data_IF_876130644008
#
_entry.id   IF_876130644008
#
_cell.length_a   1.000
_cell.length_b   1.000
_cell.length_c   1.000
_cell.angle_alpha   90.00
_cell.angle_beta   90.00
_cell.angle_gamma   90.00
#
_symmetry.space_group_name_H-M   'P 1'
#
loop_
_entity.id
_entity.type
_entity.pdbx_description
1 polymer ?
#
# COMPACT_ATOMS: atom_id res chain seq x y z
N UNK A 1 36.24 -29.48 26.72
CA UNK A 1 35.34 -28.91 27.74
C UNK A 1 35.15 -27.46 27.49
N UNK A 2 34.06 -27.17 27.38
CA UNK A 2 33.48 -26.04 27.74
C UNK A 2 32.19 -25.54 26.91
N UNK A 3 31.11 -26.21 27.12
CA UNK A 3 29.76 -25.91 27.03
C UNK A 3 29.47 -24.52 26.48
N UNK A 4 29.05 -23.87 25.14
CA UNK A 4 27.82 -22.86 25.09
C UNK A 4 26.91 -23.42 24.78
N UNK A 5 26.48 -23.11 25.80
CA UNK A 5 24.66 -23.46 25.95
C UNK A 5 23.91 -22.28 25.17
N UNK A 6 23.55 -22.61 24.14
CA UNK A 6 22.51 -21.71 23.12
C UNK A 6 21.19 -21.25 24.32
N UNK A 7 21.43 -19.99 24.71
CA UNK A 7 19.69 -19.50 25.50
C UNK A 7 18.35 -19.64 24.61
N UNK A 8 17.45 -20.27 24.94
CA UNK A 8 16.61 -20.37 24.11
C UNK A 8 15.46 -19.49 24.62
N UNK A 9 16.01 -18.37 25.30
CA UNK A 9 15.19 -17.07 25.88
C UNK A 9 14.81 -16.13 24.96
N UNK A 10 15.87 -15.84 24.01
CA UNK A 10 15.39 -14.64 22.86
C UNK A 10 14.65 -14.59 22.11
N UNK A 11 14.16 -16.03 21.64
CA UNK A 11 12.92 -16.00 20.32
C UNK A 11 11.97 -15.65 21.00
N UNK A 12 11.54 -15.75 22.28
CA UNK A 12 10.28 -15.93 23.06
C UNK A 12 9.72 -14.36 22.90
N UNK A 13 10.75 -13.42 23.72
CA UNK A 13 10.35 -12.18 23.55
C UNK A 13 10.51 -11.19 22.99
N UNK A 14 11.00 -11.45 21.31
CA UNK A 14 10.27 -11.29 20.16
C UNK A 14 9.31 -11.12 19.60
N UNK A 15 8.71 -12.01 19.62
CA UNK A 15 7.59 -13.11 19.21
C UNK A 15 6.65 -12.53 20.01
N UNK A 16 6.76 -12.12 21.19
CA UNK A 16 6.19 -12.03 22.70
C UNK A 16 5.75 -10.29 22.27
N UNK A 17 6.34 -9.49 21.99
CA UNK A 17 6.56 -8.28 21.65
C UNK A 17 5.82 -7.82 19.62
N UNK A 18 5.58 -8.64 19.18
CA UNK A 18 5.27 -8.24 17.79
C UNK A 18 3.69 -8.56 18.11
N UNK A 19 3.09 -9.86 18.87
CA UNK A 19 2.03 -10.19 19.30
C UNK A 19 1.30 -9.14 20.05
N UNK A 20 2.19 -8.50 21.07
CA UNK A 20 1.64 -7.72 21.67
C UNK A 20 1.35 -6.38 20.79
N UNK A 21 2.09 -6.12 19.44
CA UNK A 21 1.78 -5.09 18.90
C UNK A 21 1.10 -5.01 18.07
N UNK A 22 0.38 -6.64 17.67
CA UNK A 22 -0.75 -6.75 16.66
C UNK A 22 -1.58 -6.71 17.31
N UNK A 23 -1.79 -7.27 18.68
CA UNK A 23 -3.57 -6.67 19.56
C UNK A 23 -3.77 -5.05 19.93
N UNK A 24 -2.40 -4.65 20.18
CA UNK A 24 -2.23 -3.15 20.20
C UNK A 24 -2.80 -2.42 18.52
N UNK A 25 -2.51 -3.10 17.54
CA UNK A 25 -3.56 -2.56 15.88
C UNK A 25 -4.94 -3.15 16.37
N UNK A 26 -5.46 -4.38 16.61
CA UNK A 26 -6.76 -5.07 16.87
C UNK A 26 -7.16 -4.24 17.67
N UNK A 27 -7.04 -3.50 19.19
CA UNK A 27 -7.36 -2.88 19.56
C UNK A 27 -7.99 -1.57 19.38
N UNK A 28 -6.90 -1.49 18.78
CA UNK A 28 -7.02 0.09 17.81
C UNK A 28 -8.35 0.38 16.83
N UNK A 29 -8.08 -0.26 15.85
CA UNK A 29 -9.23 -1.08 14.79
C UNK A 29 -10.55 -1.15 15.47
N UNK A 30 -10.28 -1.98 16.56
CA UNK A 30 -11.88 -2.34 17.32
C UNK A 30 -12.29 -0.94 17.67
N UNK A 31 -11.10 0.25 18.35
CA UNK A 31 -11.98 1.33 18.58
C UNK A 31 -12.69 2.23 17.81
N UNK A 32 -12.30 2.18 16.76
CA UNK A 32 -12.19 2.87 15.25
C UNK A 32 -13.61 2.46 14.99
N UNK A 33 -13.90 1.15 15.15
CA UNK A 33 -15.21 0.46 14.33
C UNK A 33 -16.24 0.36 15.58
N UNK A 34 -15.99 0.63 16.54
CA UNK A 34 -17.15 0.79 18.40
C UNK A 34 -17.34 2.88 17.39
N UNK A 35 -16.48 3.41 17.58
CA UNK A 35 -16.80 4.82 17.17
C UNK A 35 -17.66 4.96 16.13
N UNK A 36 -17.18 4.09 14.80
CA UNK A 36 -18.35 4.44 13.63
C UNK A 36 -19.39 4.09 13.50
N UNK A 37 -19.87 2.75 14.26
CA UNK A 37 -21.46 2.40 14.59
C UNK A 37 -22.28 3.08 15.81
N UNK A 38 -21.31 4.13 16.41
CA UNK A 38 -22.02 5.15 17.51
C UNK A 38 -22.27 6.38 16.70
N UNK A 39 -21.51 7.08 15.39
CA UNK A 39 -21.78 7.96 14.76
C UNK A 39 -22.76 7.84 13.76
N UNK A 40 -22.88 6.93 13.33
CA UNK A 40 -24.15 7.06 12.23
C UNK A 40 -25.38 7.54 12.73
N UNK A 41 -25.99 6.42 14.08
CA UNK A 41 -27.39 6.63 14.42
C UNK A 41 -27.62 8.54 14.95
N UNK A 42 -25.90 8.67 15.14
CA UNK A 42 -26.35 10.14 15.92
C UNK A 42 -26.51 11.62 14.92
N UNK A 43 -26.22 11.14 13.60
CA UNK A 43 -26.08 11.72 12.39
C UNK A 43 -27.57 11.96 11.59
N UNK A 44 -27.58 10.17 11.93
CA UNK A 44 -29.10 10.35 11.18
C UNK A 44 -30.36 10.82 12.35
N UNK A 45 -30.48 11.37 13.62
CA UNK A 45 -30.98 11.19 14.80
C UNK A 45 -31.03 12.92 14.46
N UNK A 46 -29.69 13.30 14.27
CA UNK A 46 -29.98 14.95 14.11
C UNK A 46 -30.44 15.22 12.70
N UNK A 47 -30.59 14.88 11.61
CA UNK A 47 -31.16 14.72 10.31
C UNK A 47 -32.52 15.05 10.39
N UNK A 48 -33.40 13.94 11.17
CA UNK A 48 -34.53 13.97 11.64
C UNK A 48 -35.11 15.38 12.64
N UNK A 49 -34.00 15.99 13.45
CA UNK A 49 -34.70 17.09 14.62
C UNK A 49 -34.69 17.97 13.63
N UNK A 50 -33.23 18.56 12.80
CA UNK A 50 -33.39 19.21 11.64
C UNK A 50 -34.88 19.36 10.95
N UNK A 51 -35.38 18.23 10.16
CA UNK A 51 -36.84 18.10 9.40
C UNK A 51 -38.13 18.48 9.65
N UNK A 52 -37.96 17.94 11.43
CA UNK A 52 -39.47 18.31 12.01
C UNK A 52 -39.10 20.08 12.71
N UNK A 53 -38.11 20.52 13.37
CA UNK A 53 -37.81 22.06 13.02
C UNK A 53 -38.07 22.86 12.06
N UNK A 54 -37.82 22.61 10.83
CA UNK A 54 -38.19 23.78 10.00
C UNK A 54 -39.19 23.32 9.49
N UNK A 55 -40.27 22.69 10.30
CA UNK A 55 -42.06 22.49 9.71
C UNK A 55 -42.84 23.48 10.41
N UNK A 56 -42.11 24.05 11.50
CA UNK A 56 -42.98 24.72 12.95
C UNK A 56 -43.15 26.18 12.96
N UNK A 57 -42.21 26.56 11.55
CA UNK A 57 -42.38 28.47 11.22
C UNK A 57 -42.48 28.81 10.02
N UNK A 58 -44.05 28.96 9.17
CA UNK A 58 -44.19 29.60 8.36
C UNK A 58 -44.91 31.07 8.77
N UNK A 59 -44.31 32.01 8.28
CA UNK A 59 -44.81 33.44 8.34
C UNK A 59 -43.95 34.04 6.96
N UNK A 60 -44.51 35.49 6.33
CA UNK A 60 -43.58 35.87 5.51
C UNK A 60 -42.94 37.44 5.93
N UNK A 61 -41.94 37.46 5.43
CA UNK A 61 -41.16 38.91 5.62
C UNK A 61 -40.14 39.08 4.74
N UNK A 62 -40.27 40.22 3.70
CA UNK A 62 -39.36 41.19 2.68
C UNK A 62 -37.76 41.16 2.96
N UNK A 63 -37.33 40.82 1.30
CA UNK A 63 -35.94 41.30 1.37
C UNK A 63 -35.94 43.09 1.38
N UNK A 64 -34.36 43.42 2.02
CA UNK A 64 -34.21 44.37 0.53
C UNK A 64 -32.21 43.82 0.46
N UNK A 65 -31.89 43.93 -0.72
CA UNK A 65 -30.98 43.92 -0.83
C UNK A 65 -29.52 44.34 -0.92
N UNK A 66 -28.74 44.04 -0.85
CA UNK A 66 -27.31 44.73 -0.64
C UNK A 66 -25.84 44.23 -1.26
N UNK A 67 -25.45 44.61 -2.50
CA UNK A 67 -24.22 44.07 -3.34
C UNK A 67 -23.12 44.38 -2.44
N UNK A 68 -22.18 43.31 -2.34
CA UNK A 68 -20.94 43.47 -2.17
C UNK A 68 -20.28 42.22 -2.81
N UNK A 69 -19.08 42.79 -3.58
CA UNK A 69 -17.60 41.76 -4.19
C UNK A 69 -17.48 40.23 -3.82
N UNK A 70 -17.23 39.97 -4.79
CA UNK A 70 -17.01 38.44 -4.83
C UNK A 70 -15.23 39.07 -5.00
N UNK A 71 -14.45 38.60 -4.07
CA UNK A 71 -12.98 37.79 -3.85
C UNK A 71 -12.53 37.18 -3.98
N UNK A 72 -12.18 36.00 -5.15
CA UNK A 72 -11.83 34.87 -5.23
C UNK A 72 -10.78 34.85 -4.81
N UNK A 73 -11.00 33.78 -3.33
CA UNK A 73 -9.93 33.19 -2.70
C UNK A 73 -9.32 31.66 -3.58
N UNK A 74 -8.29 32.59 -4.26
CA UNK A 74 -7.33 31.24 -5.26
C UNK A 74 -6.99 30.24 -4.22
N UNK A 75 -7.66 28.93 -4.53
CA UNK A 75 -6.78 28.01 -3.52
C UNK A 75 -5.13 27.56 -3.69
N UNK A 76 -4.84 28.34 -2.95
CA UNK A 76 -3.30 27.93 -2.82
C UNK A 76 -3.05 26.34 -3.21
N UNK A 77 -2.63 25.74 -4.29
CA UNK A 77 -2.09 24.79 -4.39
C UNK A 77 -1.07 24.02 -3.44
N UNK A 78 -1.15 22.67 -2.50
CA UNK A 78 0.48 22.74 -1.80
C UNK A 78 1.38 22.56 -2.68
N UNK A 79 2.65 23.33 -2.33
CA UNK A 79 3.41 23.55 -2.65
C UNK A 79 4.56 23.45 -1.35
N UNK A 80 4.29 21.76 -1.30
CA UNK A 80 5.43 21.75 -0.06
C UNK A 80 6.46 20.76 -0.95
N UNK A 81 7.71 20.76 -1.34
CA UNK A 81 8.94 19.88 -1.92
C UNK A 81 9.34 20.38 -0.50
N UNK A 82 9.45 18.99 0.50
CA UNK A 82 9.72 18.82 2.09
C UNK A 82 11.13 18.41 1.82
N UNK A 83 11.97 18.94 2.13
CA UNK A 83 13.34 18.42 2.05
C UNK A 83 12.93 17.69 3.51
N UNK A 84 13.52 16.66 3.49
CA UNK A 84 14.13 15.44 4.35
C UNK A 84 15.80 16.00 5.21
N UNK A 85 15.27 15.97 6.42
CA UNK A 85 16.95 15.96 6.58
C UNK A 85 17.65 14.73 6.22
N UNK A 86 19.16 14.91 6.36
CA UNK A 86 19.96 13.78 5.65
C UNK A 86 19.87 13.05 7.08
N UNK A 87 19.49 12.12 6.43
CA UNK A 87 20.04 11.15 7.21
C UNK A 87 21.08 10.30 6.00
N UNK A 88 22.06 10.00 7.04
CA UNK A 88 23.81 9.61 6.35
C UNK A 88 23.37 8.81 5.30
N UNK A 89 23.25 8.96 3.94
CA UNK A 89 23.29 7.72 2.73
C UNK A 89 24.32 6.60 3.03
N UNK A 90 23.80 5.37 3.22
CA UNK A 90 24.78 4.28 2.88
C UNK A 90 25.71 4.32 1.48
N UNK A 91 26.60 4.89 1.30
CA UNK A 91 27.21 5.16 -0.34
C UNK A 91 27.04 3.99 -1.11
N UNK A 92 26.34 4.21 -1.91
CA UNK A 92 26.41 3.21 -2.94
C UNK A 92 26.68 4.33 -4.24
N UNK A 93 28.08 3.72 -4.50
CA UNK A 93 28.75 3.94 -5.99
C UNK A 93 27.79 3.99 -7.19
N UNK A 94 27.73 5.06 -8.08
CA UNK A 94 26.99 5.07 -9.18
C UNK A 94 25.26 5.02 -9.32
N UNK A 95 24.65 5.67 -8.59
CA UNK A 95 23.59 5.20 -7.75
C UNK A 95 22.13 6.29 -8.57
N UNK A 96 22.53 6.78 -9.60
CA UNK A 96 21.42 7.01 -10.33
C UNK A 96 21.53 6.41 -11.49
N UNK A 97 22.00 4.96 -11.73
CA UNK A 97 21.77 4.19 -12.50
C UNK A 97 21.28 2.75 -12.01
N UNK A 98 20.86 2.72 -10.27
CA UNK A 98 20.72 1.66 -9.79
C UNK A 98 19.36 0.70 -10.22
N UNK A 99 18.34 1.81 -10.44
CA UNK A 99 17.26 1.44 -11.23
C UNK A 99 16.79 2.10 -12.22
N UNK A 100 17.19 3.15 -13.01
CA UNK A 100 16.86 3.92 -14.24
C UNK A 100 17.82 3.07 -15.75
N UNK A 101 17.76 1.42 -15.57
CA UNK A 101 17.60 0.90 -16.24
C UNK A 101 16.64 -0.06 -16.49
N UNK A 102 16.62 -0.45 -18.06
CA UNK A 102 15.30 -0.98 -18.09
C UNK A 102 14.44 -2.44 -17.72
N UNK A 103 15.25 -2.51 -16.72
CA UNK A 103 14.31 -3.79 -15.40
C UNK A 103 13.93 -2.91 -14.34
N UNK A 104 13.21 -1.84 -14.13
CA UNK A 104 12.22 -1.55 -13.36
C UNK A 104 11.16 -1.80 -12.71
N UNK A 105 10.51 -2.37 -11.87
CA UNK A 105 9.57 -3.04 -12.31
C UNK A 105 8.44 -1.98 -12.35
N UNK A 106 7.43 -2.54 -12.69
CA UNK A 106 6.12 -1.74 -13.19
C UNK A 106 6.53 -0.70 -14.95
N UNK A 107 8.12 -1.17 -15.79
CA UNK A 107 8.36 -0.81 -17.00
C UNK A 107 8.54 -1.12 -18.05
N UNK A 108 8.23 -1.01 -18.76
CA UNK A 108 8.11 -1.90 -20.20
C UNK A 108 9.73 -1.21 -20.81
N UNK A 109 10.20 -2.30 -21.26
CA UNK A 109 11.71 -1.64 -21.61
C UNK A 109 11.21 -0.49 -23.35
N UNK A 110 12.00 0.46 -23.28
CA UNK A 110 11.68 1.25 -24.09
C UNK A 110 10.93 2.68 -23.99
N UNK A 111 10.24 2.70 -22.80
CA UNK A 111 9.25 3.52 -22.59
C UNK A 111 10.10 4.25 -21.38
N UNK A 112 11.12 3.68 -20.48
CA UNK A 112 12.03 4.61 -19.78
C UNK A 112 12.44 6.09 -19.59
N UNK A 113 12.89 5.88 -21.20
CA UNK A 113 13.16 7.60 -21.67
C UNK A 113 12.21 8.59 -21.55
N UNK A 114 11.16 8.13 -21.85
CA UNK A 114 9.63 9.14 -21.77
C UNK A 114 9.36 9.08 -20.70
N UNK A 115 9.19 8.67 -19.72
CA UNK A 115 9.24 8.45 -18.47
C UNK A 115 9.90 9.42 -17.61
N UNK A 116 11.36 9.33 -17.92
CA UNK A 116 12.41 10.10 -17.76
C UNK A 116 12.67 11.62 -18.09
N UNK A 117 11.86 12.01 -19.44
CA UNK A 117 11.77 13.18 -19.86
C UNK A 117 10.73 13.84 -19.27
N UNK A 118 9.97 13.29 -18.78
CA UNK A 118 7.88 13.15 -18.06
C UNK A 118 8.35 13.91 -16.66
N UNK A 119 8.89 12.95 -16.05
CA UNK A 119 9.63 13.42 -14.44
C UNK A 119 10.39 14.57 -14.43
N UNK A 120 11.33 15.00 -15.00
CA UNK A 120 12.32 16.28 -15.14
C UNK A 120 11.56 17.11 -15.17
N UNK A 121 9.96 17.28 -15.60
CA UNK A 121 8.70 18.39 -15.58
C UNK A 121 7.85 18.76 -14.39
N UNK A 122 7.55 17.06 -13.59
CA UNK A 122 6.57 17.33 -13.06
C UNK A 122 6.73 16.11 -11.48
N UNK A 123 8.30 15.90 -11.54
CA UNK A 123 8.24 14.62 -10.16
C UNK A 123 7.55 13.10 -11.04
N UNK A 124 6.91 13.53 -10.33
CA UNK A 124 6.08 11.64 -11.44
C UNK A 124 6.10 11.17 -12.51
N UNK A 125 6.67 10.21 -12.81
CA UNK A 125 6.74 10.05 -14.01
C UNK A 125 5.58 9.33 -15.13
N UNK A 126 4.46 9.52 -14.38
CA UNK A 126 3.56 8.56 -15.06
C UNK A 126 2.20 9.23 -13.72
N UNK A 127 1.29 8.11 -14.04
CA UNK A 127 0.16 7.50 -12.97
C UNK A 127 0.88 7.04 -11.81
N UNK A 128 -0.08 7.41 -10.72
CA UNK A 128 -0.11 6.54 -9.14
C UNK A 128 -1.44 6.31 -8.99
N UNK A 129 -1.67 4.66 -8.73
CA UNK A 129 -3.28 4.18 -8.40
C UNK A 129 -2.53 4.29 -6.93
N UNK A 130 -4.14 4.54 -5.89
CA UNK A 130 -3.46 4.62 -4.31
C UNK A 130 -4.35 4.20 -4.41
N UNK A 131 -4.43 2.96 -2.95
CA UNK A 131 -4.81 2.49 -2.04
C UNK A 131 -5.67 3.54 -1.19
N UNK A 132 -6.42 4.28 -1.01
CA UNK A 132 -7.11 5.30 0.12
C UNK A 132 -7.98 4.38 1.26
N UNK A 133 -7.52 3.86 1.75
CA UNK A 133 -8.26 2.54 2.46
C UNK A 133 -8.85 3.18 3.37
N UNK A 134 -8.38 4.42 4.71
CA UNK A 134 -9.50 5.16 5.35
C UNK A 134 -10.61 5.37 4.67
N UNK A 135 -10.66 5.54 3.45
CA UNK A 135 -11.50 6.63 2.56
C UNK A 135 -12.21 5.21 2.07
N UNK A 136 -12.21 3.79 2.39
CA UNK A 136 -12.74 3.08 1.64
C UNK A 136 -12.67 3.18 -0.43
N UNK A 137 -12.01 3.82 -0.74
CA UNK A 137 -11.95 3.93 -2.43
C UNK A 137 -10.24 3.80 -2.43
N UNK A 138 -10.39 3.66 -3.85
CA UNK A 138 -9.16 3.85 -5.07
C UNK A 138 -9.24 4.61 -5.99
N UNK A 139 -7.79 5.95 -5.77
CA UNK A 139 -7.75 6.78 -6.55
C UNK A 139 -6.94 6.35 -7.95
N UNK A 140 -6.63 6.72 -9.24
CA UNK A 140 -5.33 7.23 -9.64
C UNK A 140 -5.49 8.41 -10.10
N UNK A 141 -4.19 8.91 -9.57
CA UNK A 141 -3.82 10.65 -9.48
C UNK A 141 -2.45 10.67 -10.59
N UNK A 142 -2.33 12.18 -11.77
CA UNK A 142 -1.50 12.13 -12.24
C UNK A 142 -0.48 12.79 -11.72
N UNK A 143 0.83 12.97 -12.35
CA UNK A 143 1.78 14.18 -12.01
C UNK A 143 1.09 15.70 -11.24
N UNK A 144 0.61 15.76 -11.98
CA UNK A 144 0.01 17.63 -11.20
C UNK A 144 -0.98 16.90 -10.33
N UNK A 145 -1.52 15.68 -10.02
CA UNK A 145 -1.90 16.08 -8.53
C UNK A 145 -3.77 15.87 -9.13
N UNK A 146 -4.22 15.73 -9.89
CA UNK A 146 -5.40 15.87 -10.74
C UNK A 146 -5.63 13.79 -10.69
N UNK A 147 -7.03 13.84 -10.09
CA UNK A 147 -7.38 12.46 -9.93
C UNK A 147 -8.25 12.47 -11.29
N UNK A 148 -7.59 11.34 -12.21
CA UNK A 148 -7.98 10.93 -13.35
C UNK A 148 -8.97 8.97 -13.24
N UNK A 149 -9.22 8.72 -12.33
CA UNK A 149 -9.89 7.71 -12.15
C UNK A 149 -10.25 7.38 -10.47
N UNK A 150 -11.42 7.21 -10.20
CA UNK A 150 -12.09 7.09 -8.49
C UNK A 150 -12.86 5.92 -8.90
N UNK A 151 -12.33 5.31 -7.76
CA UNK A 151 -13.36 3.61 -7.29
C UNK A 151 -13.84 3.65 -5.89
N UNK A 152 -15.34 3.45 -5.41
CA UNK A 152 -16.27 3.80 -6.01
C UNK A 152 -16.67 5.29 -6.12
N UNK A 153 -17.08 5.20 -7.41
CA UNK A 153 -17.54 7.04 -7.61
C UNK A 153 -19.41 6.80 -7.16
N UNK A 154 -20.25 7.46 -7.17
CA UNK A 154 -21.58 8.21 -6.90
C UNK A 154 -22.51 6.93 -7.72
N UNK A 155 -22.09 6.78 -9.18
CA UNK A 155 -23.05 5.71 -9.47
C UNK A 155 -22.58 4.02 -9.05
N UNK A 156 -21.11 4.28 -8.73
CA UNK A 156 -20.87 3.16 -8.13
C UNK A 156 -22.02 2.57 -6.61
N UNK A 157 -21.59 3.61 -5.70
CA UNK A 157 -22.35 3.79 -4.54
C UNK A 157 -23.55 3.53 -4.69
N UNK A 158 -24.28 4.05 -5.81
CA UNK A 158 -25.78 4.15 -6.11
C UNK A 158 -26.36 2.22 -6.39
N UNK A 159 -25.16 1.98 -7.26
CA UNK A 159 -25.40 0.45 -7.62
C UNK A 159 -25.09 -0.57 -6.65
N UNK A 160 -24.86 -0.32 -5.20
CA UNK A 160 -23.72 -0.82 -4.45
C UNK A 160 -22.78 -1.33 -3.88
N UNK A 161 -22.11 -0.62 -4.87
CA UNK A 161 -20.37 -0.91 -5.43
C UNK A 161 -19.52 -0.57 -4.01
N UNK A 162 -19.16 -1.07 -3.02
CA UNK A 162 -18.54 -0.61 -2.19
C UNK A 162 -17.23 -1.37 -1.72
N UNK A 163 -16.41 -0.53 -1.75
CA UNK A 163 -15.29 -1.33 -1.35
C UNK A 163 -14.52 -1.10 0.40
N UNK A 164 -14.21 -1.91 1.51
CA UNK A 164 -14.47 -2.11 2.75
C UNK A 164 -12.63 -2.20 2.76
N UNK A 165 -12.44 -1.12 3.57
CA UNK A 165 -10.93 -0.86 4.39
C UNK A 165 -9.46 -1.50 3.23
N UNK A 166 -10.30 -0.91 2.06
CA UNK A 166 -9.08 -2.11 0.90
C UNK A 166 -7.58 -1.76 0.92
N UNK A 167 -7.01 -2.84 1.37
CA UNK A 167 -5.04 -2.34 1.65
C UNK A 167 -4.39 -1.95 0.46
N UNK A 168 -3.77 -3.50 -0.28
CA UNK A 168 -2.92 -2.83 -1.56
C UNK A 168 -4.18 -3.11 -2.29
N UNK A 169 -3.34 -2.58 -3.44
CA UNK A 169 -3.91 -2.39 -4.38
C UNK A 169 -3.24 -2.54 -5.94
N UNK A 170 -3.27 -3.50 -7.01
CA UNK A 170 -2.68 -3.55 -8.28
C UNK A 170 -3.39 -3.65 -9.53
N UNK A 171 -2.80 -3.03 -10.24
CA UNK A 171 -3.43 -3.71 -11.44
C UNK A 171 -3.00 -4.78 -12.18
N UNK A 172 -3.84 -5.63 -12.54
CA UNK A 172 -4.07 -6.82 -13.27
C UNK A 172 -3.06 -6.95 -14.58
N UNK A 173 -2.58 -8.19 -14.54
CA UNK A 173 -2.18 -8.73 -16.45
C UNK A 173 -2.87 -7.70 -17.27
N UNK A 174 -2.60 -7.50 -18.19
CA UNK A 174 -3.31 -7.01 -19.46
C UNK A 174 -4.10 -5.78 -18.82
N UNK A 175 -4.53 -4.90 -17.34
CA UNK A 175 -4.67 -4.12 -17.64
C UNK A 175 -6.35 -3.75 -17.25
N UNK A 176 -7.20 -4.77 -17.61
CA UNK A 176 -8.28 -5.28 -17.46
C UNK A 176 -9.01 -5.13 -16.22
N UNK A 177 -8.71 -5.25 -15.27
CA UNK A 177 -9.20 -4.98 -13.61
C UNK A 177 -7.90 -4.36 -12.69
N UNK A 178 -8.72 -4.51 -11.42
CA UNK A 178 -7.73 -4.20 -10.31
C UNK A 178 -7.90 -5.01 -9.46
N UNK A 179 -7.24 -6.21 -8.59
CA UNK A 179 -6.86 -6.64 -7.15
C UNK A 179 -6.77 -6.52 -6.29
N UNK A 180 -7.47 -6.36 -4.95
CA UNK A 180 -7.05 -5.56 -3.89
C UNK A 180 -7.69 -6.75 -3.05
N UNK A 181 -6.57 -6.77 -1.32
CA UNK A 181 -7.52 -7.31 -0.25
C UNK A 181 -7.84 -6.15 0.48
N UNK A 182 -8.59 -6.83 1.13
CA UNK A 182 -10.00 -6.33 2.02
C UNK A 182 -9.74 -6.38 3.54
N UNK A 183 -8.06 -6.40 3.67
CA UNK A 183 -7.48 -7.06 5.09
C UNK A 183 -8.65 -7.37 6.40
N UNK A 184 -9.16 -5.99 6.62
CA UNK A 184 -10.41 -6.27 7.74
C UNK A 184 -11.39 -6.75 7.34
N UNK A 185 -11.90 -7.06 5.84
CA UNK A 185 -13.13 -8.00 5.66
C UNK A 185 -12.49 -9.33 5.43
N UNK A 186 -11.44 -9.80 5.11
CA UNK A 186 -11.17 -11.30 5.45
C UNK A 186 -11.18 -11.58 3.88
N UNK A 187 -11.42 -10.69 2.89
CA UNK A 187 -11.57 -11.49 1.35
C UNK A 187 -10.48 -10.34 0.03
N UNK A 188 -10.45 -11.04 -0.93
CA UNK A 188 -10.05 -10.53 -1.82
C UNK A 188 -11.06 -10.16 -3.06
N UNK A 189 -10.50 -8.94 -3.72
CA UNK A 189 -11.95 -8.41 -4.56
C UNK A 189 -11.38 -8.40 -5.71
N UNK A 190 -11.93 -7.75 -7.06
CA UNK A 190 -11.61 -7.48 -8.42
C UNK A 190 -12.48 -6.80 -8.60
N UNK A 191 -11.55 -5.47 -9.41
CA UNK A 191 -12.28 -3.96 -9.51
C UNK A 191 -12.65 -4.22 -11.30
N UNK A 192 -13.57 -4.77 -12.28
CA UNK A 192 -13.52 -4.50 -13.55
C UNK A 192 -13.19 -3.43 -13.72
N UNK A 193 -12.15 -2.22 -14.75
CA UNK A 193 -11.92 -1.24 -15.37
C UNK A 193 -13.11 -0.55 -16.41
N UNK A 194 -13.44 -1.56 -17.10
CA UNK A 194 -14.74 -0.67 -18.46
C UNK A 194 -15.87 -0.79 -18.10
N UNK A 195 -16.14 -2.06 -16.78
CA UNK A 195 -17.88 -2.23 -16.42
C UNK A 195 -17.84 -1.51 -15.06
N UNK A 196 -16.85 -1.17 -14.23
CA UNK A 196 -16.72 -0.95 -12.73
C UNK A 196 -17.38 -1.63 -12.30
N UNK A 197 -17.80 -3.45 -12.26
CA UNK A 197 -18.27 -4.44 -11.27
C UNK A 197 -16.73 -4.56 -10.16
N UNK A 198 -17.47 -5.27 -9.50
CA UNK A 198 -16.64 -5.18 -7.93
C UNK A 198 -17.33 -6.88 -7.52
N UNK A 199 -16.07 -7.73 -7.39
CA UNK A 199 -16.64 -9.44 -7.12
C UNK A 199 -15.50 -9.57 -6.09
N UNK A 200 -16.33 -10.35 -5.39
CA UNK A 200 -15.29 -11.04 -4.08
C UNK A 200 -14.68 -12.18 -5.06
N UNK A 201 -13.23 -12.58 -5.36
CA UNK A 201 -12.64 -13.90 -5.75
C UNK A 201 -11.94 -14.54 -5.10
N UNK A 202 -12.01 -14.19 -3.76
CA UNK A 202 -11.76 -14.78 -2.41
C UNK A 202 -12.11 -14.64 -1.37
N UNK A 203 -11.98 -15.78 -0.19
CA UNK A 203 -12.13 -15.22 0.94
C UNK A 203 -13.68 -15.36 1.13
N UNK A 204 -14.13 -14.68 2.62
CA UNK A 204 -15.92 -14.45 2.71
C UNK A 204 -15.82 -13.63 3.38
N UNK A 205 -16.37 -12.22 3.18
CA UNK A 205 -16.36 -10.90 3.70
C UNK A 205 -17.23 -10.99 4.95
N UNK A 206 -16.14 -10.68 5.87
CA UNK A 206 -16.48 -10.18 7.26
C UNK A 206 -16.03 -12.12 7.78
N UNK A 207 -15.81 -13.01 7.65
CA UNK A 207 -15.15 -14.16 8.00
C UNK A 207 -13.84 -14.97 8.36
N UNK A 208 -12.80 -14.39 9.31
CA UNK A 208 -11.95 -14.80 9.26
C UNK A 208 -11.70 -16.68 9.49
N UNK A 209 -10.31 -16.80 8.81
CA UNK A 209 -10.41 -18.25 8.90
C UNK A 209 -9.01 -18.97 7.80
N UNK A 210 -8.56 -19.93 7.95
CA UNK A 210 -7.63 -20.35 7.11
C UNK A 210 -7.95 -21.88 6.40
N UNK A 211 -9.33 -22.15 6.14
CA UNK A 211 -9.90 -23.20 6.19
C UNK A 211 -10.76 -23.18 4.75
N UNK A 212 -10.81 -24.63 3.62
CA UNK A 212 -11.45 -24.24 2.56
C UNK A 212 -10.64 -22.55 1.64
N UNK A 213 -11.79 -22.05 1.56
CA UNK A 213 -11.77 -20.42 0.96
C UNK A 213 -11.64 -19.18 1.88
N UNK A 214 -11.34 -19.63 2.82
CA UNK A 214 -11.44 -18.85 4.11
C UNK A 214 -9.62 -18.13 4.01
N UNK A 215 -9.74 -16.96 4.33
CA UNK A 215 -8.16 -15.95 4.45
C UNK A 215 -8.37 -15.36 5.99
N UNK A 216 -7.01 -15.20 6.25
CA UNK A 216 -7.63 -14.14 7.87
C UNK A 216 -6.24 -13.10 7.95
N UNK A 217 -7.23 -11.76 7.93
CA UNK A 217 -6.34 -11.09 7.48
C UNK A 217 -5.45 -10.59 6.48
N UNK A 218 -5.73 -10.85 5.17
CA UNK A 218 -4.72 -10.69 4.29
C UNK A 218 -4.27 -9.68 3.65
N UNK A 219 -3.12 -9.73 3.99
CA UNK A 219 -2.21 -8.08 4.10
C UNK A 219 -1.95 -7.60 2.23
N UNK A 220 -1.93 -8.75 1.35
CA UNK A 220 -1.38 -8.67 -0.42
C UNK A 220 -1.83 -9.37 -0.71
N UNK A 221 -1.99 -8.99 -2.28
CA UNK A 221 -2.54 -9.77 -3.19
C UNK A 221 -1.91 -9.64 -4.88
N UNK A 222 -1.13 -10.30 -5.06
CA UNK A 222 -1.12 -10.19 -6.84
C UNK A 222 -1.69 -10.99 -7.65
N UNK A 223 -2.76 -10.41 -8.68
CA UNK A 223 -2.52 -11.23 -9.97
C UNK A 223 -1.20 -11.50 -10.77
N UNK A 224 -0.82 -12.80 -10.95
CA UNK A 224 -0.39 -13.56 -11.77
C UNK A 224 -0.48 -13.56 -13.35
N UNK A 225 0.17 -13.63 -14.27
CA UNK A 225 -0.62 -14.22 -15.93
C UNK A 225 -0.80 -15.06 -16.00
N UNK A 226 -2.18 -15.64 -16.41
CA UNK A 226 -3.07 -17.01 -16.46
C UNK A 226 -4.05 -17.01 -15.77
N UNK A 227 -4.30 -15.94 -14.65
CA UNK A 227 -5.18 -15.88 -14.23
C UNK A 227 -5.39 -16.61 -12.27
N UNK A 228 -4.30 -16.67 -11.67
CA UNK A 228 -3.43 -17.13 -10.59
C UNK A 228 -3.28 -16.01 -9.79
N UNK A 229 -3.87 -16.12 -8.69
CA UNK A 229 -3.09 -14.92 -8.04
C UNK A 229 -2.75 -15.16 -6.71
N UNK A 230 -1.57 -14.07 -5.85
CA UNK A 230 -1.11 -14.84 -5.00
C UNK A 230 -1.75 -13.89 -3.42
N UNK A 231 -1.67 -14.37 -2.29
CA UNK A 231 -2.43 -13.88 -1.14
C UNK A 231 -1.10 -13.87 0.14
N UNK A 232 -1.60 -12.83 0.55
CA UNK A 232 -0.28 -13.02 1.88
C UNK A 232 -1.68 -13.13 3.10
N UNK A 233 -1.78 -14.71 3.34
CA UNK A 233 -2.20 -14.85 4.70
C UNK A 233 -1.96 -14.74 6.07
N UNK A 234 -1.40 -13.38 6.29
CA UNK A 234 -1.04 -12.78 7.08
C UNK A 234 -1.22 -13.78 8.86
N UNK A 235 -2.52 -13.72 9.44
CA UNK A 235 -2.47 -14.81 10.56
C UNK A 235 -3.12 -16.29 10.14
N UNK A 236 -3.41 -16.51 8.55
CA UNK A 236 -3.57 -18.13 8.04
C UNK A 236 -1.95 -18.43 8.41
N UNK A 237 -0.97 -17.70 8.43
CA UNK A 237 0.61 -18.15 8.75
C UNK A 237 1.33 -18.65 6.87
N UNK A 238 0.78 -18.07 6.25
CA UNK A 238 0.67 -18.72 4.81
C UNK A 238 0.87 -17.48 3.49
N UNK A 239 1.19 -18.20 2.89
CA UNK A 239 1.33 -17.85 1.28
C UNK A 239 0.33 -18.28 0.68
N UNK A 240 -0.78 -18.16 -0.14
CA UNK A 240 -1.24 -19.39 -0.94
C UNK A 240 -1.96 -18.78 -2.39
N UNK A 241 -1.43 -19.51 -3.39
CA UNK A 241 -1.83 -19.12 -4.53
C UNK A 241 -3.46 -19.96 -5.07
N UNK A 242 -4.10 -19.10 -5.51
CA UNK A 242 -5.71 -19.01 -6.10
C UNK A 242 -5.71 -19.00 -7.37
N UNK A 243 -6.60 -19.84 -7.63
CA UNK A 243 -6.96 -20.18 -9.36
C UNK A 243 -8.38 -20.75 -9.33
N UNK A 244 -9.59 -20.03 -10.22
CA UNK A 244 -10.40 -20.39 -10.03
C UNK A 244 -11.54 -20.87 -8.90
N UNK A 245 -11.04 -20.02 -7.80
CA UNK A 245 -11.89 -19.53 -6.63
C UNK A 245 -11.04 -20.66 -5.57
N UNK A 246 -10.12 -21.46 -5.65
CA UNK A 246 -9.15 -22.75 -4.99
C UNK A 246 -7.79 -22.53 -5.16
N UNK A 247 -7.69 -22.65 -3.92
CA UNK A 247 -5.66 -22.93 -3.49
C UNK A 247 -5.22 -24.27 -4.49
N UNK A 248 -4.44 -23.72 -5.55
CA UNK A 248 -3.81 -24.52 -6.02
C UNK A 248 -2.15 -24.52 -5.58
N UNK A 249 -1.87 -23.95 -4.98
CA UNK A 249 -0.51 -24.04 -4.48
C UNK A 249 -0.33 -23.00 -3.06
N UNK A 250 0.47 -23.70 -1.70
CA UNK A 250 0.34 -22.83 -0.99
C UNK A 250 2.33 -23.18 0.28
N UNK A 251 2.58 -21.91 0.71
CA UNK A 251 3.56 -21.79 0.89
C UNK A 251 3.52 -21.59 2.74
N UNK A 252 4.17 -22.30 3.91
CA UNK A 252 3.60 -22.20 5.19
C UNK A 252 2.86 -23.10 4.94
N UNK A 253 1.93 -23.52 6.56
CA UNK A 253 1.40 -24.44 7.12
C UNK A 253 -0.08 -23.90 7.61
N UNK A 254 -1.03 -23.75 7.26
CA UNK A 254 -2.12 -22.82 8.29
C UNK A 254 -2.24 -22.88 9.75
N UNK A 255 -2.70 -21.65 10.62
CA UNK A 255 -2.52 -21.89 11.29
C UNK A 255 -0.78 -22.32 12.31
N UNK A 256 -0.21 -22.46 11.58
CA UNK A 256 1.24 -22.63 12.14
C UNK A 256 2.21 -21.76 11.70
N UNK A 257 1.77 -20.67 12.95
CA UNK A 257 2.98 -19.35 12.62
C UNK A 257 4.42 -19.68 13.23
N UNK A 258 5.61 -19.77 12.54
CA UNK A 258 6.79 -19.62 12.99
C UNK A 258 7.55 -19.67 11.93
N UNK A 259 8.97 -19.14 11.77
CA UNK A 259 9.37 -19.01 10.97
C UNK A 259 10.69 -20.52 10.93
N UNK A 260 10.54 -21.11 9.81
CA UNK A 260 10.76 -22.19 8.80
C UNK A 260 10.59 -22.06 7.25
N UNK A 261 11.12 -21.24 6.30
CA UNK A 261 10.61 -21.96 4.89
C UNK A 261 10.89 -22.59 4.40
N UNK A 262 10.61 -22.82 3.56
CA UNK A 262 8.93 -22.73 3.25
C UNK A 262 7.92 -23.71 3.62
N UNK A 263 8.16 -24.73 4.89
CA UNK A 263 7.34 -25.53 5.63
C UNK A 263 6.19 -24.49 6.07
N UNK A 264 6.68 -23.62 6.93
CA UNK A 264 6.09 -22.31 7.62
C UNK A 264 6.57 -21.26 7.80
N UNK A 265 6.00 -20.63 8.10
CA UNK A 265 5.80 -18.70 7.92
C UNK A 265 5.53 -18.19 9.39
N UNK A 266 5.65 -17.02 9.91
CA UNK A 266 4.87 -16.30 10.87
C UNK A 266 5.22 -14.87 10.07
N UNK A 267 3.24 -14.79 10.26
CA UNK A 267 2.57 -13.63 10.04
C UNK A 267 3.04 -13.31 8.87
N UNK A 268 2.67 -13.42 7.70
CA UNK A 268 3.52 -12.94 6.42
C UNK A 268 2.39 -11.73 6.15
N UNK A 269 3.41 -10.78 5.86
CA UNK A 269 3.14 -9.22 5.42
C UNK A 269 2.79 -9.03 3.94
N UNK A 270 4.08 -9.18 2.92
CA UNK A 270 4.32 -8.91 1.50
C UNK A 270 4.31 -10.36 0.66
N UNK A 271 3.71 -10.43 -0.14
CA UNK A 271 4.34 -11.90 -1.11
C UNK A 271 4.30 -11.70 -2.39
N UNK A 272 5.31 -10.37 -2.47
CA UNK A 272 5.68 -9.98 -4.33
C UNK A 272 6.59 -10.91 -4.86
N UNK A 273 5.33 -11.20 -6.03
CA UNK A 273 5.80 -12.83 -7.64
C UNK A 273 6.96 -12.13 -7.59
N UNK A 274 8.26 -12.53 -8.36
CA UNK A 274 9.45 -12.66 -8.88
C UNK A 274 9.48 -12.95 -10.25
N UNK A 275 10.34 -12.69 -11.03
CA UNK A 275 10.39 -12.53 -12.54
C UNK A 275 10.51 -13.85 -12.61
N UNK A 276 10.80 -15.11 -12.09
CA UNK A 276 10.79 -16.58 -12.40
C UNK A 276 9.64 -17.37 -11.52
N UNK A 277 8.75 -16.64 -11.12
CA UNK A 277 7.40 -16.98 -11.17
C UNK A 277 7.70 -17.56 -9.30
N UNK A 278 8.64 -17.57 -8.74
CA UNK A 278 8.17 -17.50 -7.00
C UNK A 278 7.99 -16.24 -6.60
N UNK A 279 7.91 -15.97 -5.30
CA UNK A 279 7.17 -15.31 -4.13
C UNK A 279 8.83 -14.80 -3.28
N UNK A 280 8.57 -13.23 -2.87
CA UNK A 280 9.77 -12.93 -1.94
C UNK A 280 8.74 -12.13 -1.22
N UNK A 281 8.63 -12.85 0.21
CA UNK A 281 8.38 -12.59 1.55
C UNK A 281 8.62 -11.45 2.29
N UNK A 282 7.63 -11.20 2.93
CA UNK A 282 7.87 -10.60 4.55
C UNK A 282 7.11 -11.02 5.75
N UNK A 283 7.95 -11.16 6.52
CA UNK A 283 7.30 -11.98 7.96
C UNK A 283 7.37 -11.08 8.83
N UNK A 284 6.23 -10.78 9.83
CA UNK A 284 6.07 -9.56 10.77
C UNK A 284 6.77 -10.31 12.00
N UNK A 285 6.75 -11.28 12.48
CA UNK A 285 7.52 -11.75 13.49
C UNK A 285 8.63 -11.84 13.10
N UNK A 286 10.16 -11.87 14.05
CA UNK A 286 11.46 -12.00 13.69
C UNK A 286 12.42 -10.78 12.76
N UNK A 287 11.18 -10.09 12.25
CA UNK A 287 11.46 -9.39 10.73
C UNK A 287 12.48 -9.71 9.60
N UNK A 288 11.26 -10.80 9.23
CA UNK A 288 12.04 -11.49 8.32
C UNK A 288 12.35 -11.76 6.83
N UNK A 289 12.61 -11.56 5.63
CA UNK A 289 12.75 -11.85 4.21
C UNK A 289 13.46 -12.86 3.57
N UNK A 290 12.07 -13.34 3.09
CA UNK A 290 12.41 -14.66 2.16
C UNK A 290 11.74 -14.85 0.68
N UNK A 291 13.11 -15.28 0.10
CA UNK A 291 12.74 -15.52 -1.38
C UNK A 291 12.32 -16.91 -1.67
N UNK A 292 11.07 -17.42 -2.35
CA UNK A 292 11.00 -19.07 -2.64
C UNK A 292 10.64 -19.12 -4.07
N UNK A 293 11.62 -20.20 -4.47
CA UNK A 293 11.35 -20.18 -6.22
C UNK A 293 10.02 -21.01 -6.01
N UNK A 294 9.46 -20.59 -7.93
CA UNK A 294 8.60 -21.48 -8.26
C UNK A 294 8.18 -22.85 -8.08
N UNK A 295 9.59 -23.64 -7.65
CA UNK A 295 9.64 -24.57 -7.35
C UNK A 295 9.12 -25.34 -6.27
N UNK A 296 8.85 -23.79 -5.38
CA UNK A 296 8.65 -24.72 -3.90
C UNK A 296 10.28 -24.52 -3.09
N UNK A 297 11.16 -23.99 -3.68
CA UNK A 297 12.70 -24.24 -2.97
C UNK A 297 13.13 -22.76 -2.15
N UNK A 298 13.05 -23.00 -0.95
CA UNK A 298 13.88 -21.75 -0.45
C UNK A 298 15.05 -20.77 -1.22
N UNK A 299 15.76 -19.90 -1.59
CA UNK A 299 16.56 -19.13 -2.07
C UNK A 299 17.67 -18.70 -1.07
N UNK A 300 16.89 -18.20 -0.45
CA UNK A 300 17.39 -17.14 0.61
C UNK A 300 16.61 -16.99 1.75
N UNK A 301 17.47 -16.29 3.16
CA UNK A 301 16.24 -16.01 4.08
C UNK A 301 17.12 -15.21 4.93
N UNK A 302 16.53 -13.89 5.16
CA UNK A 302 17.75 -13.08 6.32
C UNK A 302 16.99 -12.11 7.10
N UNK A 303 17.39 -11.91 7.97
CA UNK A 303 16.51 -10.39 9.11
C UNK A 303 16.59 -9.33 8.87
N UNK A 304 15.15 -8.58 8.36
CA UNK A 304 15.78 -7.69 7.91
C UNK A 304 16.38 -6.30 8.72
N UNK A 305 17.24 -5.08 8.20
CA UNK A 305 17.40 -4.55 9.33
C UNK A 305 16.51 -3.42 9.49
N UNK A 306 15.22 -3.50 10.00
CA UNK A 306 14.12 -3.18 10.54
C UNK A 306 13.36 -3.75 11.20
N UNK A 307 12.34 -2.67 12.08
CA UNK A 307 11.31 -3.75 13.49
C UNK A 307 10.16 -4.07 12.52
N UNK A 308 9.83 -4.24 11.29
CA UNK A 308 8.53 -4.25 10.69
C UNK A 308 9.03 -4.49 9.42
N UNK A 309 9.39 -5.30 8.61
CA UNK A 309 9.53 -5.18 7.03
C UNK A 309 8.37 -5.61 6.62
N UNK A 310 8.16 -4.33 5.30
CA UNK A 310 6.90 -4.15 5.09
C UNK A 310 6.92 -4.32 3.48
N UNK A 311 5.75 -5.31 2.46
CA UNK A 311 5.82 -5.46 0.77
C UNK A 311 7.20 -4.96 0.01
N UNK A 312 8.06 -6.39 0.39
CA UNK A 312 9.74 -6.37 -0.13
C UNK A 312 9.49 -6.28 -1.96
N UNK A 313 10.27 -5.41 -2.67
CA UNK A 313 9.75 -5.70 -3.75
C UNK A 313 11.24 -5.70 -4.49
N UNK A 314 11.43 -6.79 -5.10
CA UNK A 314 12.59 -7.44 -6.18
C UNK A 314 12.85 -5.99 -6.47
N UNK A 315 14.17 -5.70 -6.93
CA UNK A 315 15.16 -4.97 -7.73
C UNK A 315 16.35 -5.54 -8.34
N UNK A 316 16.59 -4.87 -9.57
CA UNK A 316 17.23 -5.20 -10.46
C UNK A 316 19.12 -6.07 -9.45
N UNK A 317 19.76 -6.56 -9.76
CA UNK A 317 20.89 -7.22 -9.11
C UNK A 317 20.69 -7.75 -8.02
N UNK A 318 19.30 -8.64 -7.48
CA UNK A 318 19.34 -8.97 -6.24
C UNK A 318 19.20 -8.32 -4.95
N UNK A 319 18.84 -6.91 -5.43
CA UNK A 319 18.76 -5.67 -4.35
C UNK A 319 17.35 -5.83 -4.04
N UNK A 320 16.46 -5.71 -2.82
CA UNK A 320 15.32 -5.46 -2.33
C UNK A 320 15.18 -4.12 -1.54
N UNK A 321 14.12 -3.82 -2.23
CA UNK A 321 13.51 -2.66 -1.43
C UNK A 321 12.70 -2.75 -0.36
N UNK A 322 12.10 -2.17 0.44
CA UNK A 322 11.06 -2.75 1.37
C UNK A 322 10.71 -1.44 2.28
N UNK A 323 10.08 -1.42 2.70
CA UNK A 323 9.47 -0.12 3.70
C UNK A 323 10.07 -1.16 5.41
N UNK A 324 9.85 -0.34 6.30
CA UNK A 324 9.78 -0.41 7.87
C UNK A 324 9.06 0.18 8.41
N UNK A 325 7.20 -0.49 8.48
CA UNK A 325 6.31 -0.36 8.75
C UNK A 325 6.09 0.42 10.78
N UNK A 326 6.92 1.39 10.45
CA UNK A 326 7.33 1.80 12.16
C UNK A 326 6.73 2.99 12.29
N UNK A 327 7.02 3.82 13.65
CA UNK A 327 7.18 4.94 13.49
C UNK A 327 8.50 5.96 14.54
N UNK A 328 9.45 6.50 14.09
CA UNK A 328 9.47 7.10 12.96
C UNK A 328 10.02 5.43 11.63
N UNK A 329 9.04 5.53 10.70
CA UNK A 329 9.37 4.63 9.75
C UNK A 329 10.62 5.01 8.99
N UNK A 330 10.83 3.92 7.82
CA UNK A 330 12.14 3.90 6.94
C UNK A 330 11.48 3.37 5.71
N UNK A 331 12.48 3.44 4.81
CA UNK A 331 12.36 2.78 3.43
C UNK A 331 14.11 2.71 2.95
N UNK A 332 14.04 1.58 2.45
CA UNK A 332 16.05 0.89 2.53
C UNK A 332 15.59 -0.13 1.14
N UNK A 333 17.00 -0.35 0.63
CA UNK A 333 17.53 -1.11 -0.33
C UNK A 333 18.39 -1.72 0.27
N UNK A 334 18.20 -3.00 0.35
CA UNK A 334 19.02 -4.33 1.01
C UNK A 334 19.29 -5.05 -0.20
N UNK A 335 20.65 -5.92 0.19
CA UNK A 335 21.38 -6.79 -0.57
C UNK A 335 20.46 -8.63 -0.05
N UNK A 336 20.52 -9.53 -1.10
CA UNK A 336 20.04 -10.85 0.04
C UNK A 336 20.77 -11.82 1.15
N UNK A 337 21.59 -10.70 1.98
CA UNK A 337 22.04 -10.69 2.78
C UNK A 337 21.70 -9.95 4.16
N UNK A 338 20.79 -8.77 3.39
CA UNK A 338 20.03 -7.66 4.80
C UNK A 338 21.13 -6.82 5.26
N UNK A 339 21.92 -6.67 4.06
CA UNK A 339 22.65 -5.70 4.15
C UNK A 339 22.24 -4.31 3.80
N UNK A 340 22.00 -2.83 4.02
CA UNK A 340 21.38 -1.90 3.57
C UNK A 340 22.43 -1.41 2.86
N UNK A 341 21.93 -1.08 1.64
CA UNK A 341 22.82 -0.64 0.62
C UNK A 341 22.36 1.29 0.39
N UNK A 342 20.75 1.93 0.85
CA UNK A 342 20.72 2.96 0.73
C UNK A 342 19.28 2.95 2.23
N UNK A 343 19.17 3.83 2.39
CA UNK A 343 18.07 4.41 3.91
C UNK A 343 17.45 5.57 3.85
N UNK A 344 16.33 5.96 3.66
CA UNK A 344 15.56 7.08 4.20
C UNK A 344 14.81 6.74 5.35
N UNK A 345 14.35 7.59 5.83
CA UNK A 345 14.16 7.78 7.32
C UNK A 345 14.45 9.21 8.44
N UNK A 346 14.20 10.33 7.91
CA UNK A 346 14.80 11.38 9.31
C UNK A 346 13.46 10.83 10.16
N UNK A 347 14.14 10.72 11.43
CA UNK A 347 13.58 10.72 12.90
C UNK A 347 13.16 11.71 13.29
N UNK A 348 12.61 12.93 12.57
CA UNK A 348 11.74 14.47 12.85
C UNK A 348 11.84 15.14 12.17
N UNK A 349 10.87 16.05 11.90
CA UNK A 349 10.75 16.90 10.97
C UNK A 349 9.69 16.59 9.64
N UNK A 350 9.57 17.44 8.55
CA UNK A 350 8.36 17.36 7.67
C UNK A 350 8.81 15.79 6.78
N UNK A 351 10.02 15.60 6.60
CA UNK A 351 10.30 14.30 5.83
C UNK A 351 10.30 13.35 6.22
N UNK A 352 9.80 12.64 8.09
CA UNK A 352 9.52 12.40 8.83
C UNK A 352 8.78 11.13 8.66
N UNK A 353 8.62 9.74 7.91
CA UNK A 353 7.73 9.05 8.08
C UNK A 353 6.91 8.40 9.26
N UNK A 354 6.20 7.87 8.84
CA UNK A 354 4.91 7.31 10.28
C UNK A 354 3.78 6.20 9.22
N UNK A 355 4.83 4.63 9.68
CA UNK A 355 4.46 3.43 9.03
C UNK A 355 4.27 3.46 7.84
N UNK A 356 5.10 3.65 6.81
CA UNK A 356 5.35 3.75 5.21
C UNK A 356 5.26 1.71 5.44
N UNK A 357 4.08 2.00 4.33
CA UNK A 357 4.00 0.10 4.28
C UNK A 357 4.48 -0.05 3.08
N UNK A 358 4.21 0.43 1.66
CA UNK A 358 4.91 -0.14 0.71
C UNK A 358 5.62 0.99 -0.16
N UNK A 359 6.64 0.87 -0.55
CA UNK A 359 7.58 1.33 -1.61
C UNK A 359 8.16 0.69 -2.89
N UNK A 360 8.26 1.55 -3.86
CA UNK A 360 8.36 0.80 -5.16
C UNK A 360 9.19 2.28 -6.01
N UNK A 361 10.12 1.09 -7.02
CA UNK A 361 11.35 1.99 -7.20
C UNK A 361 10.31 2.58 -8.89
N UNK A 362 10.74 3.96 -9.02
CA UNK A 362 10.39 4.93 -10.33
C UNK A 362 11.57 4.83 -11.53
N UNK A 363 10.87 4.49 -12.81
CA UNK A 363 11.34 4.54 -13.86
C UNK A 363 12.84 5.64 -14.11
N UNK A 364 12.12 6.98 -12.87
CA UNK A 364 12.92 8.07 -13.14
C UNK A 364 14.27 8.22 -12.25
N UNK A 365 14.32 6.62 -11.36
CA UNK A 365 15.41 6.08 -10.24
C UNK A 365 15.12 6.75 -9.13
N UNK A 366 13.77 7.23 -9.03
CA UNK A 366 12.83 8.10 -7.53
C UNK A 366 12.74 6.87 -7.45
N UNK A 367 11.71 6.93 -5.43
CA UNK A 367 11.09 5.66 -4.96
C UNK A 367 10.19 6.66 -4.42
N UNK A 368 8.86 6.42 -4.96
CA UNK A 368 7.74 6.28 -4.21
C UNK A 368 7.27 5.74 -2.96
N UNK A 369 6.70 6.21 -1.90
CA UNK A 369 6.07 5.33 -0.89
C UNK A 369 4.82 5.74 -0.30
N UNK A 370 4.10 5.07 0.20
CA UNK A 370 2.76 5.41 1.24
C UNK A 370 3.19 5.66 2.56
N UNK A 371 3.10 6.86 3.44
CA UNK A 371 3.04 7.31 4.69
C UNK A 371 1.87 7.49 5.33
N UNK A 372 1.45 6.24 5.61
CA UNK A 372 -0.24 6.33 6.46
C UNK A 372 -0.61 7.25 7.30
N UNK A 373 -0.09 7.03 8.38
CA UNK A 373 -0.67 7.67 9.50
C UNK A 373 0.03 9.01 9.39
N UNK A 374 0.61 9.64 8.11
CA UNK A 374 1.04 11.18 7.57
C UNK A 374 -0.08 11.35 6.23
N UNK A 375 -0.76 10.54 6.25
CA UNK A 375 -2.20 10.80 4.98
C UNK A 375 -1.72 10.86 3.48
N UNK A 376 -0.09 10.50 3.74
CA UNK A 376 0.30 11.25 1.90
C UNK A 376 1.17 9.95 1.36
N UNK A 377 1.11 10.11 0.09
CA UNK A 377 2.10 9.19 -0.85
C UNK A 377 2.77 10.48 -1.22
N UNK A 378 4.42 9.65 -0.66
CA UNK A 378 5.88 11.13 -1.57
C UNK A 378 6.59 10.00 -2.32
N UNK A 379 7.05 11.08 -3.18
CA UNK A 379 8.30 10.77 -4.50
C UNK A 379 9.88 11.21 -3.39
N UNK A 380 10.70 10.33 -3.99
CA UNK A 380 12.21 10.33 -3.10
C UNK A 380 13.33 10.62 -3.94
N UNK A 381 13.56 11.22 -4.33
CA UNK A 381 14.82 11.41 -4.71
C UNK A 381 16.18 10.75 -4.07
N UNK A 382 16.83 9.65 -4.03
CA UNK A 382 17.84 8.60 -3.63
C UNK A 382 19.04 9.36 -3.64
N UNK A 383 19.01 10.11 -4.19
CA UNK A 383 20.49 10.92 -4.97
C UNK A 383 20.82 12.11 -3.75
N UNK A 384 19.83 12.31 -3.46
CA UNK A 384 19.54 13.94 -2.26
C UNK A 384 18.99 13.39 -0.99
N UNK A 385 17.98 12.22 -1.10
CA UNK A 385 17.23 12.17 0.32
C UNK A 385 16.16 13.13 0.55
N UNK A 386 15.76 13.60 -0.99
CA UNK A 386 14.40 14.42 -0.47
C UNK A 386 13.15 14.01 -1.03
N UNK A 387 12.09 14.85 -0.53
CA UNK A 387 11.03 14.16 -0.89
C UNK A 387 10.75 15.20 -2.09
N UNK A 388 10.47 14.80 -3.62
CA UNK A 388 10.50 15.96 -4.66
C UNK A 388 9.05 15.79 -5.06
N UNK A 389 8.03 14.92 -4.77
CA UNK A 389 6.72 14.80 -4.90
C UNK A 389 5.80 14.29 -3.74
N UNK A 390 4.29 15.20 -3.65
CA UNK A 390 3.68 14.51 -2.41
C UNK A 390 2.27 14.82 -3.16
N UNK A 391 1.50 13.62 -2.88
CA UNK A 391 -0.15 13.65 -3.13
C UNK A 391 -0.37 13.17 -1.50
N UNK A 392 -1.84 13.86 -1.20
CA UNK A 392 -1.91 14.30 0.44
C UNK A 392 -1.62 15.04 0.89
N UNK A 393 -2.24 15.22 1.90
CA UNK A 393 -1.94 16.55 3.64
C UNK A 393 -1.35 16.08 4.72
N UNK A 394 -0.10 16.04 4.61
CA UNK A 394 0.48 15.93 5.79
C UNK A 394 0.03 16.45 7.36
N UNK A 395 -0.49 14.83 7.59
CA UNK A 395 -1.00 14.87 8.97
C UNK A 395 -2.07 15.67 9.04
N UNK A 396 -3.15 15.41 8.25
CA UNK A 396 -4.35 15.94 7.74
C UNK A 396 -5.30 14.97 7.09
N UNK A 397 -5.97 14.09 7.35
CA UNK A 397 -7.00 13.04 6.64
C UNK A 397 -7.88 13.93 6.50
N UNK A 398 -8.28 13.30 5.25
CA UNK A 398 -9.72 13.65 4.79
C UNK A 398 -10.12 13.30 3.09
N UNK A 399 -11.41 13.68 3.20
CA UNK A 399 -12.43 12.37 1.43
C UNK A 399 -12.40 13.64 0.18
N UNK A 400 -11.75 14.87 0.54
CA UNK A 400 -11.75 16.07 -0.46
C UNK A 400 -10.73 15.83 -1.74
N UNK A 401 -10.83 16.05 -2.87
CA UNK A 401 -9.46 15.89 -3.63
C UNK A 401 -8.29 16.73 -3.19
N UNK A 402 -7.29 15.90 -3.44
CA UNK A 402 -5.73 16.42 -2.73
C UNK A 402 -5.62 15.69 -1.58
N UNK A 403 -7.00 15.52 -0.48
CA UNK A 403 -6.71 14.19 0.80
C UNK A 403 -6.71 13.03 0.81
N UNK A 404 -6.30 12.33 1.36
CA UNK A 404 -6.11 10.78 1.62
C UNK A 404 -6.15 11.03 2.75
N UNK A 405 -6.69 9.17 3.45
CA UNK A 405 -6.70 8.87 4.82
C UNK A 405 -6.14 7.63 4.90
N UNK A 406 -5.18 7.14 5.50
CA UNK A 406 -4.50 5.90 5.59
C UNK A 406 -4.25 5.11 4.02
N UNK A 407 -3.14 6.06 3.38
CA UNK A 407 -3.35 4.92 2.22
C UNK A 407 -2.08 4.17 2.21
N UNK A 408 -2.69 3.12 2.20
CA UNK A 408 -2.05 1.58 2.96
C UNK A 408 -0.78 0.96 1.03
N UNK A 409 -1.89 0.92 0.41
CA UNK A 409 -1.02 0.01 -0.90
C UNK A 409 -1.03 1.16 -1.94
N UNK A 410 -0.07 0.80 -2.97
CA UNK A 410 -0.42 1.93 -4.43
C UNK A 410 0.40 1.01 -5.47
N UNK A 411 0.42 1.46 -6.85
CA UNK A 411 0.74 0.70 -8.29
C UNK A 411 1.54 1.86 -8.74
N UNK A 412 2.33 2.04 -9.88
CA UNK A 412 2.79 2.83 -10.53
C UNK A 412 1.96 2.30 -12.08
N UNK A 413 1.24 3.21 -12.41
CA UNK A 413 0.78 2.86 -13.81
C UNK A 413 1.48 3.89 -15.24
N UNK A 414 2.05 3.60 -16.02
CA UNK A 414 2.88 4.33 -16.92
C UNK A 414 1.95 4.98 -17.72
N UNK A 415 2.57 6.13 -18.57
CA UNK A 415 1.93 6.97 -18.99
C UNK A 415 1.82 6.17 -20.46
N UNK A 416 0.65 6.32 -21.63
CA UNK A 416 0.31 6.11 -22.75
C UNK A 416 0.45 6.75 -23.51
N UNK A 417 0.81 6.70 -25.11
CA UNK A 417 0.55 7.76 -26.23
C UNK A 417 -0.14 8.23 -26.20
N UNK A 418 -1.36 8.33 -25.91
CA UNK A 418 -2.50 9.73 -25.68
C UNK A 418 -2.33 10.58 -24.34
N UNK A 419 -1.36 10.27 -23.40
CA UNK A 419 -0.95 11.33 -22.45
C UNK A 419 -2.18 10.53 -20.91
N UNK A 420 -3.07 9.35 -21.22
CA UNK A 420 -3.80 8.81 -20.48
C UNK A 420 -2.97 7.79 -19.61
N UNK A 421 -3.71 7.49 -18.62
CA UNK A 421 -3.03 5.60 -17.45
C UNK A 421 -3.14 4.43 -18.57
N UNK A 422 -1.56 3.93 -18.67
CA UNK A 422 -1.72 2.90 -19.91
C UNK A 422 -1.90 2.09 -18.74
N UNK A 423 -2.61 0.96 -18.39
CA UNK A 423 -2.96 0.01 -17.53
C UNK A 423 -2.20 -1.34 -18.79
N UNK A 424 -2.64 -0.99 -19.39
CA UNK A 424 -2.20 -2.38 -19.66
C UNK A 424 -0.30 -2.58 -20.08
N UNK A 425 0.48 -2.08 -19.95
CA UNK A 425 1.34 -1.60 -20.16
C UNK A 425 2.33 -1.49 -18.24
N UNK A 426 1.29 -2.01 -16.94
CA UNK A 426 1.25 -2.70 -15.94
C UNK A 426 2.14 -3.64 -15.83
N UNK A 427 3.64 -3.62 -15.36
CA UNK A 427 4.19 -5.36 -14.96
C UNK A 427 4.40 -5.59 -13.78
N UNK A 428 4.42 -6.43 -13.10
CA UNK A 428 4.47 -7.05 -11.93
C UNK A 428 5.65 -8.16 -12.73
N UNK A 429 7.04 -8.07 -11.40
CA UNK A 429 7.87 -9.43 -11.48
C UNK A 429 6.99 -10.73 -11.67
#
# INVERSE_FOLDING_TARGET
MIDNIDDPNDSSDSSRAARARMRRREAQRAKLRRRRMWSVPAAAAALVLIVVLASADGGPSKAPGSKHGATGSAASSPTAIVSGGPVAPVAVGGRAALWASHNVVGVQPGTAAAYQAASKLAGMPGYLLIADRGNNRILVVNARREIVFKFPNAADLAAGRRLFYNDDTFVEPGGQALIANEEDNNDIVQVNLADRSLHVVFGHPGVAGSNGSLVHTPDDAYMLPGGTFTVADAYGCRVIFVRAHRIVRQYGTSNVCRHEPPRYLDAVNGDTPTPDGGVLISEINGSWVDEISSSGKLRFAFKAPVSYPSDPQPLPGGRILLADYANPGHVLIVNRHGRALWRYGPSQGPGRLDHPSLAMALPNGDVVVNDDYRHRVVEIDPRTNTIVWQYGHTDRPGTRPGYLNIPDGMDFVPAGPNGGPDYAAVVHP
#
